data_IF_877603626886
#
_entry.id   IF_877603626886
#
_cell.length_a   1.000
_cell.length_b   1.000
_cell.length_c   1.000
_cell.angle_alpha   90.00
_cell.angle_beta   90.00
_cell.angle_gamma   90.00
#
_symmetry.space_group_name_H-M   'P 1'
#
loop_
_entity.id
_entity.type
_entity.pdbx_description
1 polymer ?
#
# COMPACT_ATOMS: atom_id res chain seq x y z
N UNK A 1 12.80 -13.32 -4.55
CA UNK A 1 11.45 -13.50 -4.59
C UNK A 1 10.62 -14.35 -3.05
N UNK A 2 9.84 -14.18 -2.33
CA UNK A 2 9.28 -15.02 -1.19
C UNK A 2 8.55 -16.44 -2.07
N UNK A 3 9.27 -17.57 -0.79
CA UNK A 3 8.37 -18.73 -1.52
C UNK A 3 6.89 -18.44 -1.15
N UNK A 4 6.02 -18.41 -2.08
CA UNK A 4 4.30 -18.63 -1.42
C UNK A 4 3.97 -18.61 -3.24
N UNK A 5 3.11 -20.11 -3.05
CA UNK A 5 2.36 -20.45 -3.85
C UNK A 5 1.47 -19.51 -4.49
N UNK A 6 0.70 -19.69 -5.62
CA UNK A 6 0.04 -19.20 -6.18
C UNK A 6 -1.45 -19.04 -5.62
N UNK A 7 -1.55 -20.19 -5.46
CA UNK A 7 -3.37 -20.19 -4.19
C UNK A 7 -2.82 -19.62 -3.52
N UNK A 8 -1.72 -19.60 -2.13
CA UNK A 8 -1.32 -18.79 -0.90
C UNK A 8 -2.04 -17.02 -1.79
N UNK A 9 -1.11 -16.86 -2.69
CA UNK A 9 -1.10 -15.44 -3.35
C UNK A 9 -2.76 -15.33 -3.48
N UNK A 10 -3.63 -15.74 -3.93
CA UNK A 10 -5.06 -15.93 -4.57
C UNK A 10 -5.34 -15.72 -3.32
N UNK A 11 -5.24 -16.47 -1.60
CA UNK A 11 -6.06 -16.14 -0.33
C UNK A 11 -5.65 -14.29 0.35
N UNK A 12 -4.41 -14.46 -0.12
CA UNK A 12 -3.84 -13.14 0.73
C UNK A 12 -4.50 -12.35 -0.13
N UNK A 13 -5.06 -12.04 -1.40
CA UNK A 13 -5.32 -11.37 -2.32
C UNK A 13 -7.29 -10.93 -1.69
N UNK A 14 -7.86 -12.25 -1.44
CA UNK A 14 -9.19 -12.06 -0.61
C UNK A 14 -8.74 -11.49 0.44
N UNK A 15 -8.40 -11.78 1.44
CA UNK A 15 -7.86 -11.51 2.76
C UNK A 15 -7.78 -9.98 2.41
N UNK A 16 -6.81 -9.41 1.47
CA UNK A 16 -6.53 -8.08 1.28
C UNK A 16 -7.84 -7.27 0.94
N UNK A 17 -8.22 -7.75 -0.14
CA UNK A 17 -9.98 -7.17 0.01
C UNK A 17 -10.93 -7.18 1.29
N UNK A 18 -10.99 -7.84 1.84
CA UNK A 18 -12.14 -7.56 2.84
C UNK A 18 -11.12 -6.48 3.78
N UNK A 19 -10.09 -6.75 4.02
CA UNK A 19 -9.42 -5.55 4.51
C UNK A 19 -9.69 -4.13 4.17
N UNK A 20 -9.53 -4.17 3.09
CA UNK A 20 -10.34 -2.61 2.49
C UNK A 20 -11.92 -2.33 2.50
N UNK A 21 -12.34 -3.65 2.36
CA UNK A 21 -14.08 -2.98 2.36
C UNK A 21 -14.09 -2.90 3.92
N UNK A 22 -13.34 -3.50 4.51
CA UNK A 22 -14.05 -3.09 6.22
C UNK A 22 -13.59 -2.15 6.73
N UNK A 23 -12.25 -1.35 6.23
CA UNK A 23 -11.50 0.02 6.64
C UNK A 23 -12.55 1.19 6.02
N UNK A 24 -12.91 1.01 4.77
CA UNK A 24 -13.49 2.33 3.93
C UNK A 24 -14.96 1.80 4.72
N UNK A 25 -15.48 0.77 4.94
CA UNK A 25 -16.71 0.84 5.59
C UNK A 25 -17.21 1.35 7.07
N UNK A 26 -15.66 1.08 7.71
CA UNK A 26 -15.27 1.96 9.17
C UNK A 26 -15.50 3.60 8.91
N UNK A 27 -14.52 3.72 7.63
CA UNK A 27 -14.29 5.21 7.67
C UNK A 27 -15.84 6.06 7.00
N UNK A 28 -16.82 4.95 6.50
CA UNK A 28 -17.80 5.82 5.63
C UNK A 28 -17.45 6.79 4.42
N UNK A 29 -15.93 6.18 3.87
CA UNK A 29 -15.52 7.15 3.13
C UNK A 29 -14.46 6.66 2.24
N UNK A 30 -14.22 6.24 0.78
CA UNK A 30 -13.20 5.89 0.12
C UNK A 30 -13.41 5.73 -1.33
N UNK A 31 -12.63 4.96 -1.76
CA UNK A 31 -12.70 4.48 -3.38
C UNK A 31 -12.56 3.15 -3.10
N UNK A 32 -13.77 2.41 -2.92
CA UNK A 32 -13.61 0.56 -3.14
C UNK A 32 -13.22 0.01 -4.10
N UNK A 33 -13.67 0.66 -5.66
CA UNK A 33 -13.51 0.12 -6.69
C UNK A 33 -12.21 0.10 -7.67
N UNK A 34 -12.02 1.18 -7.06
CA UNK A 34 -10.35 1.77 -7.54
C UNK A 34 -9.23 0.32 -6.74
N UNK A 35 -9.72 0.49 -5.52
CA UNK A 35 -8.72 -0.17 -4.61
C UNK A 35 -8.60 -1.96 -4.64
N UNK A 36 -9.92 -2.74 -4.64
CA UNK A 36 -10.00 -3.89 -5.30
C UNK A 36 -9.86 -3.74 -6.31
N UNK A 37 -9.64 -3.07 -7.69
CA UNK A 37 -9.52 -3.52 -8.94
C UNK A 37 -7.75 -4.21 -9.07
N UNK A 38 -7.24 -3.37 -8.14
CA UNK A 38 -5.55 -3.33 -8.25
C UNK A 38 -5.07 -4.47 -6.46
N UNK A 39 -5.96 -4.80 -6.11
CA UNK A 39 -5.93 -5.62 -5.25
C UNK A 39 -4.85 -6.92 -5.27
N UNK A 40 -5.15 -7.75 -6.60
CA UNK A 40 -4.63 -9.15 -6.77
C UNK A 40 -3.21 -8.12 -7.17
N UNK A 41 -2.83 -7.18 -8.06
CA UNK A 41 -1.37 -6.96 -8.20
C UNK A 41 -0.59 -6.47 -7.01
N UNK A 42 -1.13 -5.24 -6.35
CA UNK A 42 -0.33 -5.13 -5.12
C UNK A 42 -0.33 -5.83 -4.25
N UNK A 43 -1.09 -7.25 -3.75
CA UNK A 43 -0.75 -8.64 -3.27
C UNK A 43 0.35 -9.21 -3.35
N UNK A 44 0.57 -9.10 -4.67
CA UNK A 44 1.33 -9.89 -5.92
C UNK A 44 2.81 -9.23 -5.22
N UNK A 45 3.03 -7.89 -5.31
CA UNK A 45 4.35 -6.81 -5.18
C UNK A 45 4.34 -6.86 -3.80
N UNK A 46 3.82 -6.89 -3.00
CA UNK A 46 3.86 -7.07 -1.81
C UNK A 46 5.02 -8.44 -0.88
N UNK A 47 4.00 -9.53 -1.10
CA UNK A 47 3.83 -11.17 -0.57
C UNK A 47 4.70 -11.55 -1.26
N UNK A 48 5.54 -11.30 -2.58
CA UNK A 48 5.73 -12.41 -3.61
C UNK A 48 7.18 -11.11 -4.47
N UNK A 49 7.45 -10.65 -4.39
CA UNK A 49 8.20 -9.43 -5.46
C UNK A 49 9.06 -9.24 -4.31
N UNK A 50 8.87 -7.75 -4.13
CA UNK A 50 9.54 -6.84 -3.43
C UNK A 50 10.14 -6.96 -1.87
N UNK A 51 11.01 -6.82 -2.41
CA UNK A 51 12.32 -6.75 -0.85
C UNK A 51 12.18 -5.72 -0.28
N UNK A 52 11.19 -5.75 0.85
CA UNK A 52 10.97 -4.90 1.93
C UNK A 52 11.67 -5.05 3.48
N UNK A 53 11.88 -4.38 3.97
CA UNK A 53 12.20 -4.33 5.64
C UNK A 53 11.48 -4.01 6.74
N UNK A 54 10.40 -4.10 7.18
CA UNK A 54 9.36 -3.66 7.92
C UNK A 54 9.59 -3.06 9.23
N UNK A 55 11.10 -3.37 9.54
CA UNK A 55 11.62 -2.88 10.94
C UNK A 55 13.11 -1.82 10.22
N UNK A 56 13.27 -1.73 9.07
CA UNK A 56 13.64 -0.71 8.63
C UNK A 56 13.23 0.29 7.47
N UNK A 57 11.98 1.01 7.59
CA UNK A 57 11.27 1.12 6.72
C UNK A 57 11.72 2.20 5.19
N UNK A 58 13.31 2.68 5.70
CA UNK A 58 13.69 3.81 4.92
C UNK A 58 15.43 2.85 4.01
N UNK A 59 15.46 1.91 4.50
CA UNK A 59 16.27 0.90 3.69
C UNK A 59 16.44 1.28 2.59
N UNK A 60 17.68 1.91 2.19
CA UNK A 60 17.96 2.45 0.75
C UNK A 60 17.72 1.32 -0.42
N UNK A 61 18.37 0.27 -0.37
CA UNK A 61 17.62 -0.47 -1.22
C UNK A 61 16.70 -1.02 -1.49
N UNK A 62 15.96 -1.07 -0.56
CA UNK A 62 14.50 -1.48 -0.69
C UNK A 62 13.45 -1.11 -1.76
N UNK A 63 12.99 -2.12 -2.68
CA UNK A 63 12.21 -1.78 -3.35
C UNK A 63 11.06 -0.64 -3.11
N UNK A 64 10.57 0.04 -4.28
CA UNK A 64 9.56 1.37 -3.90
C UNK A 64 8.27 0.90 -4.27
N UNK A 65 6.89 1.26 -3.82
CA UNK A 65 5.94 1.19 -4.58
C UNK A 65 5.12 2.72 -4.82
N UNK A 66 4.86 2.98 -5.77
CA UNK A 66 4.22 3.55 -6.27
C UNK A 66 2.67 4.04 -6.71
N UNK A 67 2.15 4.69 -6.28
CA UNK A 67 0.91 4.30 -6.29
C UNK A 67 0.35 5.47 -7.03
N UNK A 68 -0.02 5.57 -8.41
CA UNK A 68 -0.11 6.84 -9.20
C UNK A 68 -1.36 6.91 -9.13
N UNK A 69 -2.53 6.36 -8.77
CA UNK A 69 -3.94 6.45 -8.19
C UNK A 69 -4.12 6.72 -6.49
N UNK A 70 -3.43 7.55 -6.16
CA UNK A 70 -2.89 7.74 -4.56
C UNK A 70 -4.48 7.63 -3.79
N UNK A 71 -5.58 7.68 -4.68
CA UNK A 71 -7.18 7.23 -3.53
C UNK A 71 -6.96 5.88 -3.59
N UNK A 72 -6.36 4.97 -4.43
CA UNK A 72 -6.66 3.60 -4.03
C UNK A 72 -5.58 3.14 -2.97
N UNK A 73 -5.32 3.91 -1.98
CA UNK A 73 -4.06 3.97 -0.38
C UNK A 73 -4.91 2.49 -0.07
N UNK A 74 -6.19 2.33 0.09
CA UNK A 74 -6.45 1.23 1.13
C UNK A 74 -5.95 -0.02 0.98
N UNK A 75 -5.61 -0.52 -0.36
CA UNK A 75 -5.03 -1.64 -0.85
C UNK A 75 -3.49 -1.99 -0.57
N UNK A 76 -3.11 -0.16 -0.30
CA UNK A 76 -1.28 -0.28 0.08
C UNK A 76 -1.58 -0.92 1.23
N UNK A 77 -2.53 0.02 2.15
CA UNK A 77 -2.68 0.30 3.84
C UNK A 77 -2.62 -1.31 4.65
N UNK A 78 -3.61 -2.04 3.34
CA UNK A 78 -3.64 -3.61 3.93
C UNK A 78 -2.76 -4.27 3.88
N UNK A 79 -1.71 -3.90 2.71
CA UNK A 79 -0.47 -4.93 2.35
C UNK A 79 0.39 -4.38 3.39
N UNK A 80 0.32 -3.03 4.04
CA UNK A 80 1.79 -2.73 4.62
C UNK A 80 1.34 -3.29 5.59
N UNK A 81 0.09 -3.19 6.51
CA UNK A 81 0.18 -3.19 7.88
C UNK A 81 0.26 -5.51 8.13
N UNK A 82 -0.08 -6.05 6.82
CA UNK A 82 0.11 -7.53 7.11
C UNK A 82 1.29 -7.53 6.62
N UNK A 83 2.12 -7.09 5.89
CA UNK A 83 3.76 -7.29 6.21
C UNK A 83 4.36 -6.92 7.29
N UNK A 84 3.84 -6.01 8.14
CA UNK A 84 4.29 -5.78 9.56
C UNK A 84 4.63 -4.25 9.57
N UNK A 85 4.51 -3.45 8.80
CA UNK A 85 5.55 -1.95 8.86
C UNK A 85 4.46 -1.64 10.26
N UNK A 86 3.38 -1.26 10.25
CA UNK A 86 2.63 -1.11 11.39
C UNK A 86 1.34 -2.28 11.87
N UNK A 87 0.67 -2.22 13.20
CA UNK A 87 -0.54 -2.46 13.46
C UNK A 87 -1.02 -2.61 12.65
N UNK A 88 -2.07 -3.97 12.25
CA UNK A 88 -3.28 -4.20 11.45
C UNK A 88 -4.64 -3.07 12.24
N UNK A 89 -4.43 -2.84 13.70
CA UNK A 89 -5.56 -1.88 14.18
C UNK A 89 -5.43 -1.11 13.76
N UNK A 90 -4.45 -0.17 13.31
CA UNK A 90 -4.47 1.51 12.53
C UNK A 90 -5.31 1.24 11.70
N UNK A 91 -5.48 0.03 10.83
CA UNK A 91 -6.64 -0.41 9.70
C UNK A 91 -7.68 0.62 9.60
N UNK A 92 -8.51 0.56 11.26
CA UNK A 92 -9.62 1.41 12.00
C UNK A 92 -9.80 2.95 11.66
N UNK A 93 -8.75 3.15 11.60
CA UNK A 93 -8.15 4.65 11.97
C UNK A 93 -8.60 5.63 10.25
N UNK A 94 -8.67 4.29 9.20
CA UNK A 94 -9.02 5.02 7.85
C UNK A 94 -9.68 6.82 7.92
N UNK A 95 -8.78 7.65 7.44
CA UNK A 95 -9.04 9.02 7.34
C UNK A 95 -9.98 10.07 8.89
N UNK A 96 -9.38 9.35 9.66
CA UNK A 96 -9.99 9.68 11.11
C UNK A 96 -8.86 10.88 11.21
N UNK A 97 -9.17 11.49 12.07
CA UNK A 97 -8.32 13.32 12.07
C UNK A 97 -7.16 12.39 13.02
N UNK A 98 -5.72 13.29 12.77
CA UNK A 98 -4.70 12.49 13.40
C UNK A 98 -3.90 10.97 12.75
N UNK A 99 -5.00 10.62 12.41
CA UNK A 99 -4.46 9.34 11.80
C UNK A 99 -3.00 9.59 10.34
N UNK A 100 -2.46 8.21 10.76
CA UNK A 100 -1.44 8.05 9.68
C UNK A 100 -1.77 7.26 8.35
N UNK A 101 -2.72 7.02 8.18
CA UNK A 101 -3.72 6.42 6.83
C UNK A 101 -4.88 7.62 6.22
N UNK A 102 -4.19 8.28 5.69
CA UNK A 102 -4.85 9.40 4.92
C UNK A 102 -5.77 8.81 3.70
N UNK A 103 -6.31 10.29 3.72
CA UNK A 103 -7.03 9.76 2.04
C UNK A 103 -6.38 9.36 0.98
N UNK A 104 -5.31 9.64 1.01
CA UNK A 104 -4.01 9.86 -0.15
C UNK A 104 -2.83 9.12 0.65
N UNK A 105 -1.80 8.40 -0.13
CA UNK A 105 -0.73 8.19 0.90
C UNK A 105 0.53 9.16 1.05
N UNK A 106 0.62 9.18 2.71
CA UNK A 106 1.68 10.39 2.81
C UNK A 106 2.68 9.89 3.02
N UNK A 107 4.11 10.03 2.40
CA UNK A 107 5.34 9.76 2.87
C UNK A 107 6.42 9.94 4.25
N UNK A 108 5.09 11.25 4.92
CA UNK A 108 5.47 11.71 6.22
C UNK A 108 4.99 11.25 7.52
N UNK A 109 3.80 10.70 6.74
CA UNK A 109 3.07 9.88 8.16
C UNK A 109 3.17 8.27 8.23
N UNK A 110 3.24 7.90 7.24
CA UNK A 110 2.74 6.19 7.03
C UNK A 110 4.21 5.62 6.88
N UNK A 111 4.46 4.65 7.64
CA UNK A 111 5.72 3.57 7.20
C UNK A 111 5.62 2.75 6.32
N UNK A 112 6.73 2.52 5.16
CA UNK A 112 6.79 2.12 4.17
C UNK A 112 5.82 2.74 2.69
N UNK A 113 5.52 4.23 2.83
CA UNK A 113 5.07 4.74 1.99
C UNK A 113 6.25 5.61 1.56
N UNK A 114 6.94 5.56 0.25
CA UNK A 114 7.56 5.94 -0.21
C UNK A 114 7.77 7.64 -0.84
N UNK A 115 6.45 7.90 -1.31
CA UNK A 115 6.02 9.06 -1.82
C UNK A 115 4.47 9.39 -1.51
N UNK A 116 4.05 11.00 -1.45
CA UNK A 116 2.98 11.49 -1.31
C UNK A 116 2.21 11.38 -2.75
N UNK A 117 1.26 10.59 -2.79
CA UNK A 117 0.29 11.14 -4.41
C UNK A 117 -0.99 11.41 -4.07
N UNK A 118 -1.53 11.74 -5.20
CA UNK A 118 -3.29 12.29 -5.10
C UNK A 118 -3.21 12.68 -7.03
N UNK A 119 -3.02 13.36 -7.26
CA UNK A 119 -3.07 13.80 -8.37
C UNK A 119 -2.66 12.66 -9.69
N UNK A 120 -3.75 12.45 -10.18
CA UNK A 120 -3.47 11.13 -11.20
C UNK A 120 -2.88 11.53 -11.79
N UNK A 121 -1.99 10.51 -12.52
CA UNK A 121 -0.80 10.29 -13.19
C UNK A 121 0.78 10.57 -12.89
N UNK A 122 0.75 11.59 -11.73
CA UNK A 122 1.78 12.39 -11.40
C UNK A 122 2.84 11.15 -10.62
N UNK A 123 2.47 10.33 -10.32
CA UNK A 123 2.81 9.31 -9.27
C UNK A 123 3.94 8.52 -9.95
N UNK A 124 3.47 8.34 -11.40
CA UNK A 124 4.01 7.65 -13.12
C UNK A 124 5.82 8.84 -13.19
N UNK A 125 5.55 9.98 -13.46
CA UNK A 125 6.09 10.49 -13.95
C UNK A 125 7.74 10.90 -12.41
N UNK A 126 7.07 10.70 -11.08
CA UNK A 126 8.20 10.37 -9.58
C UNK A 126 8.68 9.41 -9.54
N UNK A 127 8.03 8.65 -10.00
CA UNK A 127 8.77 6.85 -9.83
C UNK A 127 9.72 6.34 -10.83
N UNK A 128 9.32 7.45 -11.98
CA UNK A 128 10.63 7.14 -13.55
C UNK A 128 11.55 7.61 -12.93
N UNK A 129 11.69 9.16 -11.85
CA UNK A 129 13.14 9.48 -11.32
C UNK A 129 13.44 9.23 -10.32
N UNK A 130 12.46 8.14 -9.67
CA UNK A 130 13.27 7.38 -8.49
C UNK A 130 14.22 6.43 -9.52
N UNK A 131 13.48 5.97 -10.25
CA UNK A 131 13.97 4.87 -10.63
C UNK A 131 15.33 5.10 -11.49
N UNK A 132 15.56 6.40 -12.38
CA UNK A 132 16.41 6.68 -12.84
C UNK A 132 17.70 7.56 -11.44
N UNK A 133 17.52 7.99 -10.71
CA UNK A 133 18.55 8.15 -8.86
C UNK A 133 18.83 6.81 -8.94
N UNK A 134 18.52 5.29 -9.05
CA UNK A 134 18.69 4.37 -8.47
C UNK A 134 19.55 3.40 -9.07
N UNK A 135 20.15 4.39 -10.27
CA UNK A 135 21.09 3.47 -11.60
C UNK A 135 22.32 4.40 -11.13
#
# INVERSE_FOLDING_TARGET
MKDISIQELKNTAVQMRMKVIDMIYKAQSGHPGGALSAADFVTACYFKYMNLDPQNPRWPDRDRMVLSKGHVCPIQYACLASVGFFPESELDTLRKEGSMLQGHPSMNKCPGIDISTGSLGQGLACAVGMAMAGK
#
